data_IF_280957438878
#
_entry.id   IF_280957438878
#
_cell.length_a   1.000
_cell.length_b   1.000
_cell.length_c   1.000
_cell.angle_alpha   90.00
_cell.angle_beta   90.00
_cell.angle_gamma   90.00
#
_symmetry.space_group_name_H-M   'P 1'
#
loop_
_entity.id
_entity.type
_entity.pdbx_description
1 polymer ?
#
# COMPACT_ATOMS: atom_id res chain seq x y z
N UNK A 1 1.02 -6.77 28.55
CA UNK A 1 2.11 -6.13 28.43
C UNK A 1 3.61 -6.76 28.83
N UNK A 2 4.14 -7.85 28.17
CA UNK A 2 4.90 -8.53 28.67
C UNK A 2 6.59 -8.55 27.76
N UNK A 3 6.42 -7.27 26.76
CA UNK A 3 7.76 -6.82 25.99
C UNK A 3 8.24 -5.45 26.90
N UNK A 4 9.33 -5.21 27.15
CA UNK A 4 10.31 -4.17 27.44
C UNK A 4 10.00 -3.12 26.45
N UNK A 5 9.69 -1.94 26.28
CA UNK A 5 9.71 -0.90 25.58
C UNK A 5 11.28 -1.15 24.50
N UNK A 6 12.20 -0.70 24.90
CA UNK A 6 13.68 -0.78 24.63
C UNK A 6 13.41 -1.63 23.48
N UNK A 7 12.78 -2.91 23.46
CA UNK A 7 13.24 -3.73 22.35
C UNK A 7 12.25 -4.29 21.63
N UNK A 8 10.78 -3.28 21.90
CA UNK A 8 9.31 -3.62 21.82
C UNK A 8 9.67 -3.91 19.60
N UNK A 9 9.95 -2.49 19.51
CA UNK A 9 9.81 -2.68 17.35
C UNK A 9 10.73 -3.59 16.90
N UNK A 10 11.86 -3.79 17.89
CA UNK A 10 12.96 -5.11 17.11
C UNK A 10 11.75 -6.49 17.15
N UNK A 11 11.41 -7.03 18.00
CA UNK A 11 10.40 -7.92 18.18
C UNK A 11 9.27 -7.68 17.01
N UNK A 12 8.57 -6.93 17.00
CA UNK A 12 7.46 -6.52 15.70
C UNK A 12 7.87 -6.57 14.44
N UNK A 13 9.01 -6.18 14.61
CA UNK A 13 9.54 -6.18 12.93
C UNK A 13 10.43 -7.77 12.58
N UNK A 14 10.93 -8.08 13.61
CA UNK A 14 11.04 -9.78 13.33
C UNK A 14 9.92 -11.09 13.07
N UNK A 15 8.17 -10.78 14.12
CA UNK A 15 7.48 -11.36 14.15
C UNK A 15 7.53 -10.97 12.60
N UNK A 16 6.72 -10.07 11.82
CA UNK A 16 6.22 -9.59 10.77
C UNK A 16 7.14 -10.31 9.71
N UNK A 17 8.76 -10.27 9.49
CA UNK A 17 9.41 -10.98 8.88
C UNK A 17 9.20 -12.25 8.77
N UNK A 18 9.22 -13.10 9.68
CA UNK A 18 9.03 -14.35 9.42
C UNK A 18 7.37 -15.08 9.45
N UNK A 19 6.21 -13.94 9.33
CA UNK A 19 5.12 -14.03 7.88
C UNK A 19 5.31 -13.78 6.52
N UNK A 20 6.13 -12.98 6.84
CA UNK A 20 6.21 -12.64 5.34
C UNK A 20 6.98 -13.55 4.32
N UNK A 21 8.10 -14.30 4.75
CA UNK A 21 9.14 -15.14 4.73
C UNK A 21 8.84 -16.38 4.11
N UNK A 22 7.46 -17.07 5.16
CA UNK A 22 6.79 -18.23 4.91
C UNK A 22 5.78 -17.66 3.36
N UNK A 23 5.23 -16.99 3.73
CA UNK A 23 4.15 -16.32 2.27
C UNK A 23 5.77 -16.54 0.98
N UNK A 24 6.45 -15.92 1.22
CA UNK A 24 7.58 -16.03 -0.10
C UNK A 24 7.95 -17.14 -0.19
N UNK A 25 8.20 -18.51 0.54
CA UNK A 25 9.09 -19.55 0.45
C UNK A 25 7.55 -20.46 -0.45
N UNK A 26 6.43 -20.14 -0.02
CA UNK A 26 4.81 -20.72 -0.39
C UNK A 26 4.98 -19.94 -1.76
N UNK A 27 5.29 -18.84 -1.93
CA UNK A 27 4.80 -18.43 -3.32
C UNK A 27 6.08 -18.69 -4.53
N UNK A 28 7.27 -18.96 -4.07
CA UNK A 28 8.63 -19.39 -4.66
C UNK A 28 8.35 -21.55 -5.22
N UNK A 29 7.71 -22.03 -4.16
CA UNK A 29 7.05 -23.12 -4.60
C UNK A 29 5.86 -23.31 -5.57
N UNK A 30 4.89 -22.88 -5.79
CA UNK A 30 3.47 -22.97 -6.14
C UNK A 30 3.68 -21.82 -7.50
N UNK A 31 4.61 -20.93 -7.36
CA UNK A 31 3.85 -19.69 -8.32
C UNK A 31 5.08 -19.17 -8.94
N UNK A 32 6.91 -20.07 -9.65
CA UNK A 32 8.01 -19.43 -9.62
C UNK A 32 7.92 -18.00 -10.24
N UNK A 33 6.79 -17.81 -11.60
CA UNK A 33 7.08 -16.64 -12.19
C UNK A 33 6.21 -15.47 -11.94
N UNK A 34 5.48 -15.74 -10.89
CA UNK A 34 4.48 -14.32 -9.80
C UNK A 34 5.42 -13.89 -8.90
N UNK A 35 6.11 -14.96 -8.70
CA UNK A 35 7.63 -14.98 -7.14
C UNK A 35 8.69 -13.98 -7.64
N UNK A 36 9.30 -13.88 -8.97
CA UNK A 36 10.00 -12.96 -9.88
C UNK A 36 9.69 -11.97 -9.58
N UNK A 37 8.84 -11.39 -9.59
CA UNK A 37 8.21 -9.90 -9.80
C UNK A 37 7.94 -9.89 -8.71
N UNK A 38 7.30 -10.18 -7.34
CA UNK A 38 7.33 -9.71 -6.47
C UNK A 38 8.39 -10.15 -5.02
N UNK A 39 9.46 -10.89 -6.22
CA UNK A 39 10.46 -10.87 -4.75
C UNK A 39 11.01 -9.52 -4.40
N UNK A 40 11.24 -8.76 -4.90
CA UNK A 40 11.79 -7.17 -4.49
C UNK A 40 11.07 -6.54 -3.44
N UNK A 41 9.70 -7.11 -3.58
CA UNK A 41 8.64 -6.39 -2.61
C UNK A 41 8.69 -6.84 -1.18
N UNK A 42 9.21 -8.12 -1.15
CA UNK A 42 9.11 -8.93 -0.02
C UNK A 42 9.93 -8.03 1.28
N UNK A 43 10.92 -7.27 1.11
CA UNK A 43 11.75 -6.82 1.35
C UNK A 43 11.16 -5.51 1.88
N UNK A 44 10.37 -4.02 1.06
CA UNK A 44 9.27 -3.24 1.17
C UNK A 44 8.09 -3.75 1.69
N UNK A 45 7.43 -4.72 2.22
CA UNK A 45 6.45 -5.23 2.60
C UNK A 45 6.96 -5.04 4.15
N UNK A 46 8.50 -6.13 4.49
CA UNK A 46 8.71 -6.05 5.99
C UNK A 46 9.21 -4.88 6.22
N UNK A 47 9.43 -4.16 5.92
CA UNK A 47 9.71 -2.67 6.39
C UNK A 47 8.92 -1.59 6.05
N UNK A 48 7.57 -1.96 5.92
CA UNK A 48 6.75 -0.85 5.51
C UNK A 48 6.20 -0.21 6.92
N UNK A 49 6.03 1.02 7.05
CA UNK A 49 5.81 1.78 8.18
C UNK A 49 4.32 1.50 8.49
N UNK A 50 3.09 1.09 7.41
CA UNK A 50 1.49 1.20 7.98
C UNK A 50 1.73 0.08 8.72
N UNK A 51 2.39 -1.17 8.30
CA UNK A 51 2.43 -2.22 9.15
C UNK A 51 2.87 -2.65 10.72
N UNK A 52 4.17 -1.75 10.97
CA UNK A 52 4.35 -1.11 12.47
C UNK A 52 3.89 -0.22 12.83
N UNK A 53 3.35 0.42 12.49
CA UNK A 53 2.44 1.58 13.02
C UNK A 53 1.18 1.62 13.58
N UNK A 54 0.33 0.40 12.52
CA UNK A 54 -0.78 -0.15 12.89
C UNK A 54 -1.15 -1.29 14.08
N UNK A 55 0.43 -1.73 14.06
CA UNK A 55 0.80 -2.78 15.44
C UNK A 55 0.84 -1.86 16.69
N UNK A 56 1.31 -1.05 16.54
CA UNK A 56 2.24 0.07 17.77
C UNK A 56 0.80 0.77 18.34
N UNK A 57 -0.41 0.99 17.32
CA UNK A 57 -1.04 2.04 17.86
C UNK A 57 -2.32 1.25 17.96
N UNK A 58 -2.67 0.15 17.95
CA UNK A 58 -3.74 -0.55 17.54
C UNK A 58 -3.77 -1.74 18.38
N UNK A 59 -2.94 -2.69 17.56
CA UNK A 59 -2.72 -4.62 17.97
C UNK A 59 -1.64 -4.64 19.21
N UNK A 60 -1.16 -3.97 19.84
CA UNK A 60 -1.03 -4.27 21.23
C UNK A 60 -1.68 -3.58 22.56
N UNK A 61 -2.76 -3.16 22.36
CA UNK A 61 -3.94 -2.81 23.40
C UNK A 61 -5.06 -3.37 22.85
N UNK A 62 -5.51 -4.09 22.13
CA UNK A 62 -7.06 -4.82 21.42
C UNK A 62 -7.06 -6.17 22.04
N UNK A 63 -7.89 -6.65 21.59
CA UNK A 63 -8.14 -8.23 21.40
C UNK A 63 -7.80 -8.76 19.62
N UNK A 64 -7.24 -10.06 20.08
CA UNK A 64 -6.93 -10.44 18.36
C UNK A 64 -7.75 -10.49 17.34
N UNK A 65 -9.00 -10.83 17.24
CA UNK A 65 -9.93 -10.35 16.53
C UNK A 65 -10.17 -9.39 16.53
N UNK A 66 -9.96 -8.02 16.86
CA UNK A 66 -10.47 -6.98 16.94
C UNK A 66 -9.60 -5.90 15.84
N UNK A 67 -7.85 -6.84 16.40
CA UNK A 67 -6.87 -6.76 16.13
C UNK A 67 -6.49 -6.45 14.09
N UNK A 68 -7.27 -7.66 13.73
CA UNK A 68 -7.31 -8.30 12.50
C UNK A 68 -8.19 -7.63 11.64
N UNK A 69 -9.74 -7.22 12.25
CA UNK A 69 -10.39 -6.63 11.55
C UNK A 69 -9.47 -5.40 11.32
N UNK A 70 -9.15 -4.61 12.32
CA UNK A 70 -7.97 -2.74 11.77
C UNK A 70 -7.23 -3.51 11.10
N UNK A 71 -6.61 -4.59 11.06
CA UNK A 71 -5.42 -4.93 9.78
C UNK A 71 -5.69 -4.98 8.64
N UNK A 72 -7.05 -5.38 8.40
CA UNK A 72 -6.97 -5.59 7.21
C UNK A 72 -8.12 -4.86 6.60
N UNK A 73 -8.76 -3.47 7.46
CA UNK A 73 -9.55 -2.13 7.01
C UNK A 73 -8.46 -1.60 6.64
N UNK A 74 -7.06 -1.16 7.67
CA UNK A 74 -6.28 -1.07 6.70
C UNK A 74 -5.38 -1.19 5.80
N UNK A 75 -5.35 -1.94 5.71
CA UNK A 75 -4.65 -2.71 3.96
C UNK A 75 -5.50 -2.64 2.90
N UNK A 76 -7.03 -2.72 3.06
CA UNK A 76 -7.86 -2.65 2.04
C UNK A 76 -8.02 -1.25 1.76
N UNK A 77 -7.98 -0.16 2.44
CA UNK A 77 -7.61 1.29 2.66
C UNK A 77 -6.51 1.67 1.79
N UNK A 78 -5.56 1.28 2.12
CA UNK A 78 -4.16 1.48 1.03
C UNK A 78 -4.28 0.92 -0.27
N UNK A 79 -4.70 -0.17 -0.32
CA UNK A 79 -4.90 -0.84 -1.79
C UNK A 79 -5.83 0.08 -2.72
N UNK A 80 -6.80 0.66 -2.04
CA UNK A 80 -7.97 1.42 -2.44
C UNK A 80 -7.12 2.80 -2.65
N UNK A 81 -6.66 3.23 -2.05
CA UNK A 81 -5.68 4.49 -2.59
C UNK A 81 -4.60 4.65 -3.42
N UNK A 82 -3.86 3.25 -3.22
CA UNK A 82 -2.77 3.00 -4.51
C UNK A 82 -3.47 2.86 -5.92
N UNK A 83 -4.60 2.04 -5.59
CA UNK A 83 -5.44 1.37 -7.21
C UNK A 83 -5.90 2.64 -7.47
N UNK A 84 -6.38 3.52 -6.70
CA UNK A 84 -7.09 4.98 -7.67
C UNK A 84 -6.20 5.86 -7.93
N UNK A 85 -5.08 5.89 -7.37
CA UNK A 85 -3.61 6.64 -8.21
C UNK A 85 -3.10 6.19 -9.18
N UNK A 86 -2.81 4.83 -9.34
CA UNK A 86 -2.09 3.59 -10.47
C UNK A 86 -3.40 3.75 -11.69
N UNK A 87 -4.24 4.32 -11.67
CA UNK A 87 -5.60 4.04 -12.63
C UNK A 87 -5.07 5.47 -12.97
N UNK A 88 -5.26 6.39 -12.92
CA UNK A 88 -5.18 8.04 -12.81
C UNK A 88 -3.50 8.03 -13.87
N UNK A 89 -2.56 7.43 -13.18
CA UNK A 89 -0.91 6.94 -14.01
C UNK A 89 -1.01 6.63 -14.82
N UNK A 90 -1.01 5.29 -14.57
CA UNK A 90 -1.17 4.60 -16.28
C UNK A 90 -2.59 5.24 -17.60
N UNK A 91 -3.41 5.83 -17.13
CA UNK A 91 -3.86 6.48 -18.44
C UNK A 91 -2.79 7.63 -18.76
N UNK A 92 -2.43 8.71 -18.13
CA UNK A 92 -1.99 9.66 -18.51
C UNK A 92 -0.37 9.56 -18.88
N UNK A 93 0.06 8.72 -18.13
CA UNK A 93 1.38 7.94 -18.50
C UNK A 93 2.37 7.11 -20.04
N UNK A 94 0.78 6.12 -19.94
CA UNK A 94 1.09 5.11 -21.17
C UNK A 94 -0.05 5.31 -22.18
N UNK A 95 -0.93 5.87 -21.86
CA UNK A 95 -2.83 5.61 -22.59
C UNK A 95 -3.03 4.70 -22.78
N UNK A 96 -2.75 3.72 -22.00
CA UNK A 96 -3.27 2.55 -21.86
C UNK A 96 -3.74 2.17 -20.01
N UNK A 97 -4.42 1.13 -20.30
CA UNK A 97 -5.20 1.21 -18.98
C UNK A 97 -5.53 -0.43 -18.97
N UNK A 98 -4.64 -0.89 -17.43
CA UNK A 98 -4.51 -2.32 -17.57
C UNK A 98 -4.75 -3.21 -19.00
N UNK A 99 -3.42 -2.67 -19.58
CA UNK A 99 -2.82 -3.49 -21.15
C UNK A 99 -3.47 -2.90 -22.33
N UNK A 100 -4.81 -2.58 -21.98
CA UNK A 100 -5.80 -1.72 -23.38
C UNK A 100 -5.12 -0.85 -23.53
N UNK A 101 -5.12 -0.08 -24.86
CA UNK A 101 -4.68 1.19 -25.16
C UNK A 101 -5.98 1.86 -25.45
N UNK A 102 -6.52 2.62 -24.61
CA UNK A 102 -7.61 3.87 -25.09
C UNK A 102 -7.32 4.72 -25.31
N UNK A 103 -6.01 5.32 -25.14
CA UNK A 103 -5.80 6.57 -25.79
C UNK A 103 -5.01 6.27 -27.11
N UNK A 104 -5.55 6.92 -28.06
CA UNK A 104 -4.84 6.35 -29.70
C UNK A 104 -4.00 7.00 -29.68
N UNK A 105 -2.64 6.68 -31.00
CA UNK A 105 -1.74 7.84 -31.10
C UNK A 105 -1.39 9.03 -31.56
N UNK A 106 -2.53 10.10 -30.69
CA UNK A 106 -2.67 11.13 -30.90
C UNK A 106 -1.74 11.48 -29.15
N UNK A 107 -1.93 10.71 -28.30
CA UNK A 107 -1.65 11.41 -27.02
C UNK A 107 0.06 10.70 -26.88
N UNK A 108 0.67 12.01 -26.46
CA UNK A 108 1.80 12.17 -26.01
C UNK A 108 2.31 11.25 -24.65
N UNK A 109 3.00 10.08 -24.53
CA UNK A 109 3.09 9.79 -23.33
C UNK A 109 3.66 10.10 -22.21
N UNK A 110 3.04 10.65 -21.20
CA UNK A 110 4.29 11.43 -20.21
C UNK A 110 4.26 10.82 -18.94
N UNK A 111 5.98 10.50 -19.44
CA UNK A 111 7.17 9.58 -18.84
C UNK A 111 7.09 10.47 -17.45
N UNK A 112 7.14 11.67 -17.13
CA UNK A 112 6.74 11.78 -15.85
C UNK A 112 6.05 11.43 -14.93
N UNK A 113 4.68 10.98 -15.40
CA UNK A 113 4.00 10.51 -14.25
C UNK A 113 4.30 9.17 -14.13
N UNK A 114 4.93 8.46 -14.83
CA UNK A 114 5.62 6.86 -14.47
C UNK A 114 6.51 7.01 -13.06
N UNK A 115 7.24 8.14 -13.44
CA UNK A 115 8.59 8.26 -12.40
C UNK A 115 8.32 9.12 -10.91
N UNK A 116 9.04 8.71 -9.89
CA UNK A 116 8.87 9.31 -8.39
C UNK A 116 7.91 10.46 -8.41
N UNK A 117 8.83 11.77 -8.97
CA UNK A 117 7.71 12.59 -9.06
C UNK A 117 6.57 12.80 -9.46
N UNK A 118 6.19 12.38 -10.01
CA UNK A 118 4.12 11.80 -10.69
C UNK A 118 3.31 11.06 -9.78
N UNK A 119 4.53 10.46 -8.93
CA UNK A 119 3.30 9.93 -7.60
C UNK A 119 3.21 10.85 -6.41
N UNK A 120 3.85 11.25 -6.18
CA UNK A 120 4.48 12.57 -5.29
C UNK A 120 2.70 13.58 -5.66
N UNK A 121 2.54 14.64 -6.84
CA UNK A 121 2.06 15.21 -6.83
C UNK A 121 0.35 14.42 -7.07
N UNK A 122 0.23 13.54 -7.79
CA UNK A 122 -0.73 12.49 -7.67
C UNK A 122 -1.49 12.45 -6.21
N UNK A 123 -0.45 11.73 -5.58
CA UNK A 123 -1.24 11.59 -4.30
C UNK A 123 -1.12 13.29 -2.92
N UNK A 124 -0.94 13.99 -3.43
CA UNK A 124 -1.01 15.37 -3.06
C UNK A 124 -2.43 15.88 -3.53
N UNK A 125 -2.25 15.87 -5.05
CA UNK A 125 -4.30 16.14 -5.56
C UNK A 125 -5.51 15.05 -4.74
N UNK A 126 -4.95 13.71 -4.95
CA UNK A 126 -5.52 12.70 -4.11
C UNK A 126 -6.15 13.28 -2.58
N UNK A 127 -5.22 13.69 -2.13
CA UNK A 127 -5.48 14.03 -0.24
C UNK A 127 -5.99 15.40 -0.43
N UNK A 128 -6.00 16.41 -1.62
CA UNK A 128 -6.23 17.70 -1.71
C UNK A 128 -8.25 17.31 -2.08
N UNK A 129 -8.46 16.47 -2.91
CA UNK A 129 -9.95 16.04 -3.28
C UNK A 129 -10.69 15.52 -1.93
N UNK A 130 -10.06 14.55 -1.79
CA UNK A 130 -10.51 13.42 -0.28
C UNK A 130 -11.00 14.83 0.60
N UNK A 131 -9.88 15.45 1.04
CA UNK A 131 -10.34 16.65 2.16
C UNK A 131 -11.32 17.75 1.48
N UNK A 132 -11.26 18.12 0.16
CA UNK A 132 -12.44 18.76 0.01
C UNK A 132 -13.99 18.44 -0.04
N UNK A 133 -14.00 17.10 -0.62
CA UNK A 133 -15.39 16.61 -0.88
C UNK A 133 -15.72 15.73 0.68
N UNK A 134 -14.41 15.62 1.22
CA UNK A 134 -14.91 14.18 2.28
C UNK A 134 -15.27 15.41 3.81
N UNK A 135 -14.65 15.65 3.81
CA UNK A 135 -14.42 16.54 5.22
C UNK A 135 -15.20 17.74 5.26
N UNK A 136 -15.34 18.55 4.34
CA UNK A 136 -16.22 19.82 3.80
C UNK A 136 -17.75 19.50 4.12
N UNK A 137 -17.79 17.92 3.55
CA UNK A 137 -19.32 17.89 3.79
C UNK A 137 -19.89 17.37 5.95
N UNK A 138 -18.91 16.52 6.30
CA UNK A 138 -18.73 16.59 7.64
C UNK A 138 -18.86 18.28 8.42
N UNK A 139 -18.47 18.89 8.21
CA UNK A 139 -18.45 20.59 8.46
C UNK A 139 -19.80 21.20 8.57
N UNK A 140 -20.63 20.45 7.70
CA UNK A 140 -21.82 21.01 7.33
C UNK A 140 -23.12 20.67 8.03
N UNK A 141 -23.26 18.75 8.38
CA UNK A 141 -23.57 18.32 9.37
C UNK A 141 -23.43 18.66 10.63
#
# INVERSE_FOLDING_TARGET
NRIPSRIRMMVETMVIATYVIIVDIVLKAFYPDMWKQLGPYVGLIITNCIVMGRVEAFALQNKPLASLVDGLASGLGYTYVLMAIAFVRELLGTGSLWGYRILGTWWTNWSIMVMPPGGFFMLAIFIWVVREIVLKEKKHV
#
